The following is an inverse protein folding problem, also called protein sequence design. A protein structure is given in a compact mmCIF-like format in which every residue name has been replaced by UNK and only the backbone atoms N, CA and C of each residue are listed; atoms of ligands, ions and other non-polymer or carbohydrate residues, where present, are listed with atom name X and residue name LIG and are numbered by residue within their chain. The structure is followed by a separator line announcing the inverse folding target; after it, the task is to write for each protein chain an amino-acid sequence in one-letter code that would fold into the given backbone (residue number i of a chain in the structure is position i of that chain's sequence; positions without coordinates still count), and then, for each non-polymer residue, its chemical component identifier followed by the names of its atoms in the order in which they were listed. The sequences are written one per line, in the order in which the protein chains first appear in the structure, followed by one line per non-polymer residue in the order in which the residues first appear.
data_IF_387042025808
#
_entry.id   IF_387042025808
#
_cell.length_a   1.000
_cell.length_b   1.000
_cell.length_c   1.000
_cell.angle_alpha   90.00
_cell.angle_beta   90.00
_cell.angle_gamma   90.00
#
_symmetry.space_group_name_H-M   'P 1'
#
loop_
_entity.id
_entity.type
_entity.pdbx_description
1 polymer ?
#
# COMPACT_ATOMS: atom_id res chain seq x y z
N UNK A 1 -3.82 15.29 -0.60
CA UNK A 1 -2.58 14.30 -0.49
C UNK A 1 -2.20 14.03 -1.84
N UNK A 2 -1.12 13.52 -2.12
CA UNK A 2 -0.48 12.50 -3.26
C UNK A 2 -0.79 11.38 -3.50
N UNK A 3 -1.41 11.04 -4.92
CA UNK A 3 -1.80 10.04 -5.15
C UNK A 3 -0.76 9.09 -5.31
N UNK A 4 0.67 9.13 -5.56
CA UNK A 4 1.41 8.16 -5.16
C UNK A 4 2.52 8.61 -3.91
N UNK A 5 2.97 7.48 -3.08
CA UNK A 5 4.24 7.58 -1.97
C UNK A 5 4.83 6.43 -2.18
N UNK A 6 5.56 6.82 -2.91
CA UNK A 6 6.74 5.43 -3.03
C UNK A 6 8.02 6.21 -2.53
N UNK A 7 8.11 7.34 -1.78
CA UNK A 7 9.72 7.79 -1.28
C UNK A 7 8.90 8.58 -0.18
N UNK A 8 9.53 8.79 1.17
CA UNK A 8 9.47 9.59 1.90
C UNK A 8 8.97 10.91 1.79
N UNK A 9 10.20 11.55 0.73
CA UNK A 9 10.42 12.68 0.26
C UNK A 9 8.89 13.65 -0.63
N UNK A 10 7.86 12.25 -1.07
CA UNK A 10 7.02 12.77 -2.21
C UNK A 10 5.26 13.46 -0.18
N UNK A 11 6.24 13.28 0.52
CA UNK A 11 4.89 13.73 1.43
C UNK A 11 6.06 14.98 2.33
N UNK A 12 5.09 15.99 1.94
CA UNK A 12 6.20 17.58 3.02
C UNK A 12 5.56 16.82 4.00
N UNK A 13 6.45 17.87 5.38
CA UNK A 13 6.41 17.83 6.83
C UNK A 13 5.15 18.21 7.41
N UNK A 14 4.37 18.76 6.80
CA UNK A 14 2.86 19.46 7.07
C UNK A 14 2.33 18.52 6.58
N UNK A 15 2.54 17.02 5.75
CA UNK A 15 1.37 15.86 5.23
C UNK A 15 1.84 15.00 6.44
N UNK A 16 2.99 14.87 6.77
CA UNK A 16 3.72 14.07 7.68
C UNK A 16 3.14 14.27 8.99
N UNK A 17 3.00 15.38 9.46
CA UNK A 17 2.23 15.86 10.88
C UNK A 17 1.30 15.33 10.91
N UNK A 18 -0.23 15.77 9.98
CA UNK A 18 -0.98 15.44 9.86
C UNK A 18 -1.62 13.67 9.76
N UNK A 19 -0.40 13.52 8.90
CA UNK A 19 -0.68 11.99 9.29
C UNK A 19 -0.95 10.89 10.76
N UNK A 20 0.47 11.92 10.96
CA UNK A 20 0.83 11.13 12.61
C UNK A 20 -0.66 11.71 13.75
N UNK A 21 -1.26 13.18 13.41
CA UNK A 21 -2.32 13.58 14.41
C UNK A 21 -3.27 12.18 13.88
N UNK A 22 -3.68 12.29 12.73
CA UNK A 22 -4.78 11.56 12.22
C UNK A 22 -4.60 9.77 12.69
N UNK A 23 -3.68 9.61 12.66
CA UNK A 23 -3.01 8.22 13.63
C UNK A 23 -3.80 8.30 14.88
N UNK A 24 -2.69 9.71 15.78
CA UNK A 24 -3.21 8.93 17.17
C UNK A 24 -4.50 9.61 17.59
N UNK A 25 -5.32 10.06 16.58
CA UNK A 25 -6.51 10.02 16.60
C UNK A 25 -7.73 9.18 16.48
N UNK A 26 -6.94 8.17 15.79
CA UNK A 26 -7.69 7.16 15.13
C UNK A 26 -7.58 5.86 16.18
N UNK A 27 -6.38 5.56 17.23
CA UNK A 27 -5.79 5.42 18.02
C UNK A 27 -6.48 5.69 19.60
N UNK A 28 -6.89 6.99 19.68
CA UNK A 28 -7.95 7.30 20.87
C UNK A 28 -9.29 7.09 20.60
N UNK A 29 -10.09 7.07 19.56
CA UNK A 29 -11.38 6.04 19.48
C UNK A 29 -11.22 5.52 18.04
N UNK A 30 -11.17 4.68 18.11
CA UNK A 30 -11.25 3.26 17.09
C UNK A 30 -12.89 3.69 16.11
N UNK A 31 -13.73 3.33 17.24
CA UNK A 31 -14.63 3.49 16.65
C UNK A 31 -15.83 4.44 15.95
N UNK A 32 -15.18 5.67 16.12
CA UNK A 32 -15.36 6.81 15.09
C UNK A 32 -15.37 6.14 14.27
N UNK A 33 -13.91 5.66 13.97
CA UNK A 33 -13.25 5.67 12.09
C UNK A 33 -13.68 4.31 11.43
N UNK A 34 -14.41 3.30 11.78
CA UNK A 34 -14.74 2.40 11.86
C UNK A 34 -15.25 1.85 10.81
N UNK A 35 -15.77 2.96 9.72
CA UNK A 35 -16.67 2.70 8.76
C UNK A 35 -16.02 3.81 7.64
N UNK A 36 -14.88 4.36 7.87
CA UNK A 36 -14.02 5.56 7.04
C UNK A 36 -13.54 5.29 5.40
N UNK A 37 -13.35 3.86 5.62
CA UNK A 37 -13.52 2.98 3.90
C UNK A 37 -14.10 2.09 3.86
N UNK A 38 -15.41 2.34 4.24
CA UNK A 38 -16.34 1.78 3.80
C UNK A 38 -16.76 1.50 2.60
N UNK A 39 -16.68 0.31 1.60
CA UNK A 39 -16.74 -0.13 0.25
C UNK A 39 -15.85 0.05 -0.21
N UNK A 40 -14.54 0.25 0.31
CA UNK A 40 -13.44 0.72 -0.37
C UNK A 40 -12.88 -0.67 -0.21
N UNK A 41 -11.53 -0.80 -1.07
CA UNK A 41 -11.03 -2.40 -1.49
C UNK A 41 -9.28 -2.21 -1.45
N UNK A 42 -8.40 -2.71 -0.78
CA UNK A 42 -6.68 -2.11 -0.65
C UNK A 42 -6.33 -3.69 -1.28
N UNK A 43 -5.77 -3.50 -2.19
CA UNK A 43 -4.58 -4.32 -2.33
C UNK A 43 -3.60 -4.46 -2.25
N UNK A 44 -3.07 -5.37 -1.75
CA UNK A 44 -1.43 -6.23 -1.13
C UNK A 44 -0.90 -6.83 -2.06
N UNK A 45 0.04 -5.73 -2.71
CA UNK A 45 0.74 -6.68 -3.90
C UNK A 45 2.32 -6.79 -3.03
N UNK A 46 2.70 -7.93 -2.88
CA UNK A 46 3.88 -7.95 -2.13
C UNK A 46 4.46 -9.00 -2.91
N UNK A 47 5.74 -8.43 -3.76
CA UNK A 47 6.41 -9.54 -4.44
C UNK A 47 7.42 -9.88 -3.70
N UNK A 48 7.76 -10.00 -2.20
CA UNK A 48 8.93 -10.84 -1.46
C UNK A 48 8.31 -10.80 -0.36
N UNK A 49 8.52 -11.74 0.56
CA UNK A 49 7.71 -12.10 1.90
C UNK A 49 7.95 -11.11 2.74
N UNK A 50 6.67 -10.86 3.48
CA UNK A 50 6.81 -9.70 4.59
C UNK A 50 5.20 -9.94 5.29
N UNK A 51 5.10 -10.72 6.11
CA UNK A 51 3.93 -11.21 6.34
C UNK A 51 3.18 -10.00 7.43
N UNK A 52 4.40 -9.79 8.73
CA UNK A 52 4.04 -8.78 9.52
C UNK A 52 3.53 -7.45 8.80
N UNK A 53 4.17 -7.13 7.92
CA UNK A 53 3.79 -5.77 6.91
C UNK A 53 2.22 -5.98 6.57
N UNK A 54 2.44 -6.92 5.34
CA UNK A 54 1.17 -6.97 4.68
C UNK A 54 0.05 -7.37 6.04
N UNK A 55 -0.14 -7.84 6.46
CA UNK A 55 -0.93 -8.34 8.02
C UNK A 55 -1.41 -6.34 8.62
N UNK A 56 -0.35 -6.06 8.79
CA UNK A 56 -0.63 -4.73 9.18
C UNK A 56 -1.52 -3.94 8.85
N UNK A 57 -0.88 -3.42 6.62
CA UNK A 57 -2.04 -3.21 6.07
C UNK A 57 -3.45 -3.52 6.03
N UNK A 58 -3.58 -4.70 5.96
CA UNK A 58 -4.44 -5.18 6.08
C UNK A 58 -5.61 -4.92 7.44
N UNK A 59 -4.48 -5.50 8.30
CA UNK A 59 -5.73 -5.20 9.96
C UNK A 59 -5.72 -3.81 10.04
N UNK A 60 -5.32 -2.44 9.31
CA UNK A 60 -5.47 -1.10 9.28
C UNK A 60 -7.08 -1.07 8.25
N UNK A 61 -7.05 -1.59 7.21
CA UNK A 61 -8.03 -1.52 6.44
C UNK A 61 -9.12 -2.14 6.99
N UNK A 62 -9.67 -3.54 7.42
CA UNK A 62 -10.40 -3.68 7.88
C UNK A 62 -10.91 -3.72 9.52
N UNK A 63 -10.14 -2.90 10.17
CA UNK A 63 -10.26 -1.84 11.13
C UNK A 63 -11.17 -0.41 10.52
N UNK A 64 -10.93 -0.12 9.63
CA UNK A 64 -11.29 1.25 8.99
C UNK A 64 -12.83 0.59 7.93
N UNK A 65 -12.97 -0.13 8.14
CA UNK A 65 -14.13 -0.74 7.69
C UNK A 65 -14.26 -0.79 5.92
N UNK A 66 -13.01 -1.35 5.31
CA UNK A 66 -13.07 -1.52 4.52
C UNK A 66 -12.68 -2.85 3.98
N UNK A 67 -12.57 -3.23 2.77
CA UNK A 67 -11.65 -4.79 2.09
C UNK A 67 -10.83 -5.29 1.72
N UNK A 68 -10.05 -6.12 1.55
CA UNK A 68 -8.19 -6.63 1.20
C UNK A 68 -8.70 -7.48 0.30
N UNK A 69 -7.47 -7.36 -0.81
CA UNK A 69 -7.47 -8.13 -1.73
C UNK A 69 -5.79 -8.59 -2.00
N UNK A 70 -5.22 -9.72 -2.59
CA UNK A 70 -3.73 -9.28 -2.89
C UNK A 70 -2.90 -10.93 -3.01
N UNK A 71 -1.72 -10.65 -2.94
CA UNK A 71 -1.02 -12.19 -2.77
C UNK A 71 0.08 -12.06 -1.83
N UNK A 72 0.46 -12.78 -0.95
CA UNK A 72 1.65 -12.74 0.00
C UNK A 72 3.01 -12.80 -1.02
N UNK A 73 3.40 -13.20 -2.27
CA UNK A 73 4.69 -13.58 -2.83
C UNK A 73 4.33 -13.37 -4.54
N UNK A 74 5.37 -13.35 -4.99
CA UNK A 74 5.62 -13.36 -6.56
C UNK A 74 4.48 -14.84 -6.73
N UNK A 75 5.48 -15.79 -6.43
CA UNK A 75 4.97 -17.55 -6.47
C UNK A 75 3.75 -17.49 -6.42
N UNK A 76 2.77 -17.19 -6.22
CA UNK A 76 1.35 -17.37 -6.07
C UNK A 76 0.13 -16.13 -6.94
N UNK A 77 1.21 -15.59 -7.76
CA UNK A 77 0.47 -15.04 -8.67
C UNK A 77 1.22 -14.94 -9.92
N UNK A 78 0.60 -14.23 -10.72
CA UNK A 78 0.58 -14.48 -12.38
C UNK A 78 1.76 -13.27 -12.58
N UNK A 79 2.65 -13.13 -11.61
CA UNK A 79 3.78 -12.31 -11.72
C UNK A 79 5.02 -13.63 -12.05
N UNK A 80 5.02 -14.74 -11.52
CA UNK A 80 5.29 -15.81 -11.70
C UNK A 80 5.59 -16.46 -13.22
N UNK A 81 4.87 -15.96 -13.41
CA UNK A 81 3.85 -16.64 -14.90
C UNK A 81 4.90 -15.85 -16.17
N UNK A 82 5.96 -14.91 -15.93
CA UNK A 82 6.42 -14.06 -16.49
C UNK A 82 5.70 -12.23 -16.78
N UNK A 83 4.29 -12.38 -16.26
CA UNK A 83 3.46 -11.04 -15.96
C UNK A 83 4.52 -9.98 -15.59
N UNK A 84 5.11 -8.63 -16.21
CA UNK A 84 5.60 -7.74 -15.39
C UNK A 84 4.40 -6.83 -14.09
N UNK A 85 5.62 -6.29 -13.52
CA UNK A 85 5.06 -5.63 -12.36
C UNK A 85 4.68 -4.42 -12.91
N UNK A 86 4.08 -3.59 -14.19
CA UNK A 86 3.35 -2.61 -14.70
C UNK A 86 1.93 -3.18 -14.90
N UNK A 87 2.06 -4.85 -15.36
CA UNK A 87 1.28 -5.35 -15.93
C UNK A 87 0.27 -5.67 -15.00
N UNK A 88 0.41 -6.13 -13.87
CA UNK A 88 -0.19 -6.69 -12.33
C UNK A 88 -0.47 -5.75 -12.36
N UNK A 89 0.36 -4.44 -12.01
CA UNK A 89 -0.53 -3.36 -11.31
C UNK A 89 -1.92 -2.65 -11.93
N UNK A 90 -1.35 -2.79 -13.34
CA UNK A 90 -2.34 -1.87 -14.12
C UNK A 90 -3.86 -3.12 -13.96
N UNK A 91 -3.45 -4.25 -14.23
CA UNK A 91 -4.73 -5.01 -13.88
C UNK A 91 -5.55 -4.86 -12.78
N UNK A 92 -4.63 -5.22 -11.40
CA UNK A 92 -5.24 -4.81 -10.14
C UNK A 92 -5.57 -3.35 -9.71
N UNK A 93 -5.39 -2.22 -10.68
CA UNK A 93 -6.16 -1.30 -10.37
C UNK A 93 -7.39 -1.11 -10.97
N UNK A 94 -7.74 -1.93 -11.68
CA UNK A 94 -9.16 -2.05 -11.71
C UNK A 94 -10.02 -2.71 -11.05
N UNK A 95 -9.48 -3.38 -9.84
CA UNK A 95 -10.00 -4.23 -8.93
C UNK A 95 -10.01 -3.45 -7.19
N UNK A 96 -9.53 -2.69 -7.06
CA UNK A 96 -9.19 -1.75 -6.01
C UNK A 96 -9.22 -0.34 -6.00
N UNK A 97 -8.88 0.32 -5.09
CA UNK A 97 -9.20 2.03 -4.81
C UNK A 97 -7.98 2.05 -4.44
N UNK A 98 -7.33 1.44 -3.75
CA UNK A 98 -6.09 1.65 -3.25
C UNK A 98 -4.67 -0.02 -3.10
N UNK A 99 -3.31 0.66 -3.41
CA UNK A 99 -2.56 -0.34 -3.40
C UNK A 99 -1.80 0.43 -2.50
N UNK A 100 -1.66 -0.56 -2.18
CA UNK A 100 0.00 -1.03 -1.00
C UNK A 100 1.06 -2.33 -1.76
N UNK A 101 2.31 -1.84 -1.86
CA UNK A 101 2.86 -2.81 -2.58
C UNK A 101 4.18 -3.02 -2.28
N UNK A 102 5.16 -4.22 -2.30
CA UNK A 102 6.62 -3.82 -1.88
C UNK A 102 7.34 -5.01 -2.50
N UNK A 103 8.23 -4.63 -2.89
CA UNK A 103 9.33 -5.19 -4.28
C UNK A 103 10.46 -5.03 -4.12
N UNK A 104 11.43 -6.24 -4.42
CA UNK A 104 12.81 -6.48 -3.73
C UNK A 104 13.69 -5.45 -4.88
N UNK A 105 13.40 -4.81 -6.11
CA UNK A 105 13.71 -3.97 -6.81
C UNK A 105 13.43 -2.24 -6.73
N UNK A 106 14.26 -1.43 -6.18
CA UNK A 106 14.11 -0.71 -5.77
C UNK A 106 13.26 0.34 -6.99
N UNK A 107 13.48 0.20 -8.25
CA UNK A 107 12.88 0.80 -9.52
C UNK A 107 11.60 0.47 -9.63
N UNK A 108 11.36 -0.57 -9.18
CA UNK A 108 9.60 -1.54 -9.56
C UNK A 108 8.39 -0.79 -9.17
N UNK A 109 8.62 -0.14 -7.92
CA UNK A 109 7.44 0.93 -7.60
C UNK A 109 7.10 2.06 -8.64
N UNK A 110 8.16 2.65 -9.06
CA UNK A 110 8.16 4.21 -10.13
C UNK A 110 7.53 3.59 -11.12
N UNK A 111 8.27 2.46 -11.80
CA UNK A 111 7.84 1.81 -13.15
C UNK A 111 6.03 1.34 -13.02
N UNK A 112 5.78 0.99 -11.62
CA UNK A 112 4.57 0.42 -11.08
C UNK A 112 3.21 1.49 -11.26
N UNK A 113 3.99 2.66 -11.03
CA UNK A 113 3.29 4.03 -11.08
C UNK A 113 2.65 4.50 -12.19
N UNK A 114 3.44 4.02 -13.37
CA UNK A 114 3.47 4.53 -14.53
C UNK A 114 2.17 4.20 -15.21
N UNK A 115 1.75 3.10 -14.41
CA UNK A 115 0.24 2.16 -14.71
C UNK A 115 -1.08 2.53 -13.81
N UNK A 116 -0.55 2.66 -12.88
CA UNK A 116 -1.45 2.56 -11.65
C UNK A 116 -2.30 3.72 -11.77
N UNK A 117 -3.47 3.39 -11.92
CA UNK A 117 -5.30 4.42 -11.52
C UNK A 117 -5.36 4.52 -10.66
N UNK A 118 -4.84 4.08 -9.28
CA UNK A 118 -5.44 4.31 -8.34
C UNK A 118 -4.14 5.11 -7.22
N UNK A 119 -4.49 5.59 -6.44
CA UNK A 119 -3.37 5.87 -5.31
C UNK A 119 -2.34 4.56 -4.84
N UNK A 120 -1.02 4.87 -4.93
CA UNK A 120 0.06 3.57 -4.88
C UNK A 120 0.74 4.38 -3.40
N UNK A 121 1.09 3.48 -2.33
CA UNK A 121 2.08 3.63 -1.10
C UNK A 121 2.53 2.19 -1.17
N UNK A 122 4.08 2.49 -1.04
CA UNK A 122 5.01 1.19 -0.86
C UNK A 122 5.54 1.30 0.38
N UNK A 123 5.94 -0.15 0.70
CA UNK A 123 7.01 -0.73 1.65
C UNK A 123 8.11 -1.00 1.15
N UNK A 124 9.14 -0.73 2.04
CA UNK A 124 10.45 -1.09 1.84
C UNK A 124 11.51 -1.94 2.63
N UNK A 125 12.12 -2.74 1.90
CA UNK A 125 12.49 -3.73 2.35
C UNK A 125 13.73 -3.18 2.99
N UNK A 126 14.44 -1.90 2.76
CA UNK A 126 15.85 -1.08 2.80
C UNK A 126 15.37 0.08 3.09
N UNK A 127 14.54 0.18 3.89
CA UNK A 127 14.77 0.93 4.85
C UNK A 127 16.35 1.44 5.47
N UNK A 128 16.95 1.80 5.47
CA UNK A 128 17.96 2.29 6.38
C UNK A 128 17.84 3.65 7.10
N UNK A 129 16.99 3.16 7.85
CA UNK A 129 17.41 4.83 8.52
C UNK A 129 18.96 5.42 8.55
N UNK A 130 19.08 6.98 8.45
CA UNK A 130 20.43 7.33 8.71
C UNK A 130 20.67 7.26 10.32
N UNK A 131 21.98 6.82 10.78
CA UNK A 131 22.19 6.72 11.82
C UNK A 131 22.72 7.73 12.21
#
# INVERSE_FOLDING_TARGET
MKKFIIDPMDLSVEEIDDLIALANDIIKDRTRYQDVCAHKILATLFFEPSTRTRLSFESAMLSLGGKVLGFPTANVSSASKGETVSDTIHVVSGYCDIIAMRHPKEGAPVVASSTCTVPLTVSYTHLTLPT
#
